data_IF_370117324600
#
_entry.id   IF_370117324600
#
_cell.length_a   1.000
_cell.length_b   1.000
_cell.length_c   1.000
_cell.angle_alpha   90.00
_cell.angle_beta   90.00
_cell.angle_gamma   90.00
#
_symmetry.space_group_name_H-M   'P 1'
#
loop_
_entity.id
_entity.type
_entity.pdbx_description
1 polymer ?
#
# COMPACT_ATOMS: atom_id res chain seq x y z
N UNK A 1 -25.98 22.32 -11.80
CA UNK A 1 -25.18 21.25 -12.32
C UNK A 1 -24.30 21.69 -11.22
N UNK A 2 -23.52 21.12 -9.69
CA UNK A 2 -22.33 21.27 -8.91
C UNK A 2 -21.36 21.79 -9.91
N UNK A 3 -20.72 23.20 -9.91
CA UNK A 3 -19.64 23.74 -10.47
C UNK A 3 -18.43 22.79 -9.46
N UNK A 4 -17.62 22.56 -10.75
CA UNK A 4 -16.55 21.60 -10.15
C UNK A 4 -15.70 22.86 -9.51
N UNK A 5 -14.42 22.17 -8.77
CA UNK A 5 -13.35 22.94 -7.85
C UNK A 5 -12.29 23.40 -9.08
N UNK A 6 -11.66 24.75 -9.01
CA UNK A 6 -10.45 25.46 -9.21
C UNK A 6 -9.26 24.10 -8.64
N UNK A 7 -8.28 24.59 -9.98
CA UNK A 7 -6.98 23.57 -9.75
C UNK A 7 -6.63 24.06 -8.63
N UNK A 8 -6.11 22.97 -7.86
CA UNK A 8 -5.13 22.94 -7.08
C UNK A 8 -3.79 23.97 -7.16
N UNK A 9 -3.39 24.97 -6.10
CA UNK A 9 -2.52 26.07 -6.18
C UNK A 9 -1.58 25.40 -4.76
N UNK A 10 -0.47 25.70 -4.91
CA UNK A 10 0.30 25.62 -3.92
C UNK A 10 1.03 26.79 -3.17
N UNK A 11 0.71 27.26 -2.21
CA UNK A 11 0.94 27.90 -1.86
C UNK A 11 2.38 28.57 -1.28
N UNK A 12 2.56 27.65 -0.48
CA UNK A 12 3.80 27.90 0.41
C UNK A 12 4.70 26.43 -0.03
N UNK A 13 6.04 26.52 -0.23
CA UNK A 13 6.84 25.36 -0.48
C UNK A 13 7.84 25.77 0.52
N UNK A 14 8.27 24.78 1.39
CA UNK A 14 9.38 25.17 2.36
C UNK A 14 10.14 23.22 2.47
N UNK A 15 11.10 23.26 1.68
CA UNK A 15 11.57 21.78 1.62
C UNK A 15 10.46 20.41 1.97
N UNK A 16 10.72 19.83 3.02
CA UNK A 16 9.80 19.03 2.74
C UNK A 16 8.18 18.85 3.33
N UNK A 17 7.64 20.96 3.07
CA UNK A 17 6.62 20.74 3.85
C UNK A 17 5.64 21.49 2.85
N UNK A 18 4.39 21.24 2.18
CA UNK A 18 3.67 21.84 1.16
C UNK A 18 2.49 22.91 1.50
N UNK A 19 1.80 23.72 1.39
CA UNK A 19 0.63 23.96 1.22
C UNK A 19 -0.32 24.01 0.13
N UNK A 20 -1.13 23.14 -0.21
CA UNK A 20 -2.20 23.11 -1.14
C UNK A 20 -3.37 23.83 -0.81
N UNK A 21 -3.53 24.95 -1.58
CA UNK A 21 -4.86 25.40 -1.81
C UNK A 21 -5.68 24.90 -2.63
N UNK A 22 -6.91 24.47 -2.72
CA UNK A 22 -8.25 24.03 -3.35
C UNK A 22 -9.46 24.93 -3.05
N UNK A 23 -9.66 25.82 -4.28
CA UNK A 23 -10.42 27.19 -4.25
C UNK A 23 -11.82 26.31 -4.88
N UNK A 24 -13.40 26.97 -4.39
CA UNK A 24 -14.02 27.03 -5.49
C UNK A 24 -15.20 25.06 -4.96
N UNK A 25 -14.87 25.32 -3.99
CA UNK A 25 -15.97 23.57 -3.29
C UNK A 25 -16.76 24.11 -3.13
N UNK A 26 -18.17 22.97 -3.63
CA UNK A 26 -18.98 23.35 -2.59
C UNK A 26 -19.54 22.77 -1.55
N UNK A 27 -20.72 23.65 -1.08
CA UNK A 27 -20.84 23.32 0.76
C UNK A 27 -20.31 22.15 1.37
N UNK A 28 -19.78 21.58 2.30
CA UNK A 28 -19.39 20.39 2.59
C UNK A 28 -18.46 19.76 1.72
N UNK A 29 -17.77 20.00 0.51
CA UNK A 29 -17.15 19.44 -0.53
C UNK A 29 -15.39 19.58 0.07
N UNK A 30 -15.34 20.39 1.22
CA UNK A 30 -14.26 20.87 1.38
C UNK A 30 -13.61 19.49 2.51
N UNK A 31 -14.75 19.16 3.48
CA UNK A 31 -14.71 18.23 4.37
C UNK A 31 -14.61 16.77 3.74
N UNK A 32 -15.50 16.19 2.61
CA UNK A 32 -15.20 15.17 1.94
C UNK A 32 -13.79 15.08 1.18
N UNK A 33 -13.37 15.89 0.77
CA UNK A 33 -12.14 16.12 -0.29
C UNK A 33 -10.99 16.32 0.68
N UNK A 34 -11.03 16.99 1.88
CA UNK A 34 -10.36 17.20 2.48
C UNK A 34 -9.69 15.83 3.60
N UNK A 35 -10.70 14.75 3.69
CA UNK A 35 -10.54 13.84 4.76
C UNK A 35 -10.07 12.46 4.08
N UNK A 36 -10.67 12.27 2.50
CA UNK A 36 -10.37 11.68 1.92
C UNK A 36 -8.85 11.59 1.23
N UNK A 37 -8.50 12.76 0.96
CA UNK A 37 -7.09 13.12 0.45
C UNK A 37 -6.17 12.96 1.83
N UNK A 38 -6.70 13.45 2.86
CA UNK A 38 -5.47 12.74 4.01
C UNK A 38 -5.87 11.01 4.54
N UNK A 39 -6.63 10.42 4.40
CA UNK A 39 -6.71 8.96 4.39
C UNK A 39 -5.59 8.60 3.66
N UNK A 40 -5.72 8.61 2.65
CA UNK A 40 -5.01 7.86 1.26
C UNK A 40 -3.47 8.43 1.54
N UNK A 41 -2.91 9.62 1.88
CA UNK A 41 -1.66 10.33 1.48
C UNK A 41 -1.48 9.76 3.04
N UNK A 42 -1.66 9.45 4.22
CA UNK A 42 -1.32 8.18 5.37
C UNK A 42 -1.29 6.86 5.06
N UNK A 43 -1.98 6.30 4.31
CA UNK A 43 -2.10 4.85 4.45
C UNK A 43 -1.84 4.35 3.19
N UNK A 44 -1.59 4.99 2.00
CA UNK A 44 -1.82 4.36 0.77
C UNK A 44 -0.70 4.88 0.00
N UNK A 45 0.51 5.93 0.23
CA UNK A 45 1.08 5.68 -0.87
C UNK A 45 2.22 4.92 -0.45
N UNK A 46 2.84 4.52 -1.89
CA UNK A 46 4.28 3.26 -1.71
C UNK A 46 5.43 4.66 -0.88
N UNK A 47 6.08 3.78 -0.11
CA UNK A 47 7.39 4.11 0.01
C UNK A 47 8.17 2.69 0.21
N UNK A 48 9.11 3.33 1.08
CA UNK A 48 10.52 1.94 0.92
C UNK A 48 11.57 2.32 2.42
N UNK A 49 11.31 0.42 3.42
CA UNK A 49 11.91 0.80 4.29
C UNK A 49 12.60 -0.74 4.59
N UNK A 50 13.75 -0.92 5.82
CA UNK A 50 14.58 -1.85 6.23
C UNK A 50 13.53 -2.87 6.73
N UNK A 51 13.59 -3.76 6.11
CA UNK A 51 12.32 -5.30 6.80
C UNK A 51 13.61 -6.51 7.21
N UNK A 52 14.73 -6.51 7.04
CA UNK A 52 15.42 -7.61 7.99
C UNK A 52 16.52 -6.55 7.50
N UNK A 53 17.49 -7.55 8.37
CA UNK A 53 18.80 -7.20 8.73
C UNK A 53 19.39 -8.57 9.63
N UNK A 54 20.77 -8.37 9.01
CA UNK A 54 21.75 -10.00 9.35
C UNK A 54 22.89 -9.22 9.80
N UNK A 55 23.27 -9.38 10.97
CA UNK A 55 25.26 -8.98 11.66
C UNK A 55 25.83 -10.01 11.64
N UNK A 56 26.69 -10.15 11.40
CA UNK A 56 27.64 -10.70 11.45
C UNK A 56 27.97 -11.34 12.99
N UNK A 57 28.01 -12.46 13.30
CA UNK A 57 28.29 -12.88 14.58
C UNK A 57 27.06 -12.62 16.02
N UNK A 58 25.86 -12.41 15.40
CA UNK A 58 24.68 -11.88 16.28
C UNK A 58 23.56 -13.14 15.81
N UNK A 59 23.05 -13.81 16.42
CA UNK A 59 21.58 -15.10 16.26
C UNK A 59 20.39 -13.98 16.51
N UNK A 60 20.72 -13.03 17.11
CA UNK A 60 19.34 -12.49 17.93
C UNK A 60 19.01 -11.25 18.60
N UNK A 61 18.70 -9.83 18.26
CA UNK A 61 18.03 -8.62 19.02
C UNK A 61 18.37 -8.25 20.18
N UNK A 62 18.61 -8.83 21.35
CA UNK A 62 18.70 -8.85 22.20
C UNK A 62 20.31 -9.27 23.07
N UNK A 63 21.10 -9.05 21.60
CA UNK A 63 22.56 -9.25 22.10
C UNK A 63 23.55 -7.85 21.87
N UNK A 64 24.59 -7.66 22.47
CA UNK A 64 25.27 -6.33 22.50
C UNK A 64 26.65 -6.99 21.36
N UNK A 65 27.13 -6.01 21.00
CA UNK A 65 28.36 -5.88 20.04
C UNK A 65 29.69 -5.52 21.35
N UNK A 66 30.40 -6.90 20.99
CA UNK A 66 31.91 -5.98 21.49
C UNK A 66 32.62 -4.81 20.84
N UNK A 67 33.08 -3.73 21.32
CA UNK A 67 33.50 -2.75 20.94
C UNK A 67 32.43 -1.44 20.13
N UNK A 68 31.22 -1.74 20.32
CA UNK A 68 30.19 -0.97 19.68
C UNK A 68 29.68 -0.28 20.53
N UNK A 69 29.20 1.23 20.91
CA UNK A 69 28.38 1.92 22.23
C UNK A 69 27.14 1.16 22.24
N UNK A 70 26.26 0.97 21.08
CA UNK A 70 24.70 0.79 21.26
C UNK A 70 24.95 -0.69 21.10
N UNK A 71 23.30 -1.20 21.82
CA UNK A 71 22.99 -2.36 21.65
C UNK A 71 22.13 -2.75 20.46
N UNK A 72 21.91 -4.14 19.93
CA UNK A 72 21.59 -4.20 18.55
C UNK A 72 19.51 -3.80 18.27
N UNK A 73 19.45 -3.34 19.72
CA UNK A 73 18.08 -3.38 19.89
C UNK A 73 17.97 -1.60 19.27
N UNK A 74 19.15 -0.92 19.46
CA UNK A 74 19.16 0.73 19.08
C UNK A 74 19.46 0.63 18.08
N UNK A 75 20.65 -0.36 17.64
CA UNK A 75 20.87 -0.32 16.13
C UNK A 75 19.52 -0.32 14.86
N UNK A 76 18.85 -1.55 15.67
CA UNK A 76 17.23 -1.15 14.62
C UNK A 76 16.42 0.01 14.89
N UNK A 77 16.47 0.68 16.03
CA UNK A 77 15.93 1.93 15.96
C UNK A 77 16.28 2.77 15.03
N UNK A 78 17.82 3.10 14.95
CA UNK A 78 18.32 3.82 14.33
C UNK A 78 17.94 3.22 12.89
N UNK A 79 18.26 2.30 12.44
CA UNK A 79 17.99 1.94 10.85
C UNK A 79 16.47 2.29 10.63
N UNK A 80 15.60 1.87 11.34
CA UNK A 80 14.09 2.38 10.93
C UNK A 80 13.70 4.06 11.07
N UNK A 81 14.71 4.64 11.14
CA UNK A 81 14.87 6.46 11.20
C UNK A 81 15.49 6.10 9.77
N UNK A 82 16.25 5.77 9.18
CA UNK A 82 16.34 5.77 7.66
C UNK A 82 15.27 5.65 6.57
N UNK A 83 15.43 6.63 5.51
CA UNK A 83 14.42 6.82 4.29
C UNK A 83 15.49 6.87 3.00
N UNK A 84 14.91 5.49 2.79
CA UNK A 84 15.21 5.37 0.89
C UNK A 84 14.51 5.78 -0.01
N UNK A 85 14.58 5.77 -1.16
CA UNK A 85 14.05 5.64 -2.20
C UNK A 85 14.74 4.60 -3.36
N UNK A 86 13.52 4.02 -3.64
CA UNK A 86 13.85 2.65 -4.17
C UNK A 86 13.60 2.77 -5.99
N UNK A 87 14.37 2.54 -6.91
CA UNK A 87 13.89 2.73 -8.16
C UNK A 87 13.21 1.61 -8.81
N UNK A 88 13.51 0.42 -8.37
CA UNK A 88 13.44 -0.61 -8.48
C UNK A 88 11.53 -1.38 -7.42
N UNK A 89 10.95 -2.43 -7.99
CA UNK A 89 9.91 -2.82 -6.63
C UNK A 89 10.59 -4.39 -6.22
N UNK A 90 11.58 -4.35 -6.65
CA UNK A 90 12.50 -5.90 -6.35
C UNK A 90 12.95 -5.40 -4.63
N UNK A 91 13.16 -6.33 -3.79
CA UNK A 91 14.12 -5.97 -3.03
C UNK A 91 14.94 -5.81 -3.25
N UNK A 92 15.98 -5.11 -2.51
CA UNK A 92 17.12 -4.67 -2.54
C UNK A 92 18.04 -4.71 -0.94
N UNK A 93 19.66 -5.49 -1.11
CA UNK A 93 19.74 -5.18 -0.31
C UNK A 93 21.28 -4.62 -0.33
N UNK A 94 21.67 -4.16 0.86
CA UNK A 94 22.93 -2.78 1.40
C UNK A 94 23.74 -3.52 2.73
N UNK A 95 24.75 -3.24 2.01
CA UNK A 95 25.87 -4.16 2.98
C UNK A 95 26.76 -2.55 3.61
N UNK A 96 26.92 -2.98 5.23
CA UNK A 96 28.06 -1.82 5.67
C UNK A 96 29.05 -2.93 6.46
N UNK A 97 29.85 -2.35 5.73
CA UNK A 97 31.23 -3.00 6.65
C UNK A 97 31.92 -1.65 7.00
N UNK A 98 32.60 -1.61 8.11
CA UNK A 98 33.25 -0.45 9.16
C UNK A 98 34.32 -1.59 9.77
N UNK A 99 35.82 -0.86 9.99
CA UNK A 99 36.29 -1.58 10.87
C UNK A 99 37.43 0.35 11.78
N UNK A 100 37.38 -0.24 12.56
CA UNK A 100 38.02 0.85 13.84
C UNK A 100 37.22 1.78 14.14
N UNK A 101 37.80 2.52 15.34
CA UNK A 101 37.20 3.49 16.33
C UNK A 101 36.52 4.78 15.53
N UNK A 102 35.04 4.78 15.19
CA UNK A 102 34.60 5.84 14.15
C UNK A 102 32.79 5.85 14.85
N UNK A 103 32.32 6.89 14.28
CA UNK A 103 31.07 7.23 13.91
C UNK A 103 30.56 6.80 12.93
N UNK A 104 29.45 5.78 12.93
CA UNK A 104 28.66 4.88 11.78
C UNK A 104 27.80 5.95 11.12
N UNK A 105 27.81 6.38 10.02
CA UNK A 105 26.49 6.95 9.30
C UNK A 105 25.77 6.35 8.24
N UNK A 106 24.59 6.53 8.24
CA UNK A 106 23.76 6.14 6.95
C UNK A 106 24.40 6.08 5.40
N UNK A 107 25.65 7.15 5.81
CA UNK A 107 26.57 7.69 4.04
C UNK A 107 27.65 5.93 3.95
N UNK A 108 27.74 5.16 4.87
CA UNK A 108 28.89 4.38 4.94
C UNK A 108 28.27 3.24 4.68
N UNK A 109 26.95 3.17 4.09
CA UNK A 109 26.36 1.85 3.39
C UNK A 109 26.82 2.14 2.24
N UNK A 110 27.40 0.80 1.55
CA UNK A 110 27.16 0.26 0.44
C UNK A 110 25.74 0.03 -0.64
N UNK A 111 25.71 0.61 -0.82
CA UNK A 111 24.11 1.11 -1.49
C UNK A 111 24.42 0.36 -3.10
N UNK A 112 23.16 -0.31 -3.30
CA UNK A 112 23.43 -0.82 -4.58
C UNK A 112 22.71 0.12 -5.61
N UNK A 113 23.51 0.43 -7.08
CA UNK A 113 22.39 1.57 -8.01
C UNK A 113 20.81 2.16 -8.09
N UNK A 114 20.18 1.25 -7.57
CA UNK A 114 18.46 1.40 -7.27
C UNK A 114 18.11 1.81 -6.14
N UNK A 115 18.73 1.74 -5.25
CA UNK A 115 18.65 2.75 -3.74
C UNK A 115 19.59 3.74 -3.65
N UNK A 116 18.50 4.97 -3.18
CA UNK A 116 19.36 6.27 -2.53
C UNK A 116 18.70 6.29 -1.21
N UNK A 117 19.73 6.58 0.18
CA UNK A 117 19.90 7.08 1.06
C UNK A 117 19.12 8.87 1.05
N UNK A 118 18.03 8.70 1.48
CA UNK A 118 17.96 10.41 1.67
C UNK A 118 18.34 11.12 2.80
N UNK A 119 18.25 10.42 4.06
CA UNK A 119 18.89 11.44 5.72
C UNK A 119 20.34 10.16 5.14
N UNK A 120 21.48 10.51 4.77
CA UNK A 120 23.14 10.30 4.66
C UNK A 120 23.43 10.65 6.25
N UNK A 121 23.12 11.46 6.59
CA UNK A 121 23.33 12.21 7.74
C UNK A 121 22.86 11.37 9.30
N UNK A 122 22.47 10.28 9.18
CA UNK A 122 21.57 9.93 10.57
C UNK A 122 22.86 8.68 10.76
N UNK A 123 22.67 8.89 12.36
CA UNK A 123 23.61 8.13 12.99
C UNK A 123 22.92 6.46 13.03
N UNK A 124 23.73 5.92 12.94
CA UNK A 124 23.42 3.79 13.30
C UNK A 124 24.19 3.61 14.66
N UNK A 125 25.48 4.13 14.48
CA UNK A 125 26.20 3.03 15.53
C UNK A 125 27.79 3.76 16.17
N UNK A 126 28.11 3.48 17.17
CA UNK A 126 29.39 4.42 17.56
C UNK A 126 30.69 3.05 17.85
N UNK A 127 31.27 2.88 17.09
CA UNK A 127 32.71 1.71 17.41
C UNK A 127 33.44 2.68 18.22
N UNK A 128 33.67 1.77 19.62
CA UNK A 128 34.43 2.88 20.82
C UNK A 128 36.08 2.36 20.55
N UNK A 129 36.28 0.84 19.60
CA UNK A 129 37.68 0.63 19.83
C UNK A 129 38.35 0.05 18.61
N UNK A 130 39.28 0.29 18.67
CA UNK A 130 40.59 0.03 17.33
C UNK A 130 40.36 -1.09 16.37
N UNK A 131 39.96 -1.92 17.22
CA UNK A 131 40.03 -3.41 16.48
C UNK A 131 38.45 -3.62 16.61
N UNK A 132 37.24 -3.05 17.01
CA UNK A 132 35.72 -3.00 16.76
C UNK A 132 35.46 -3.03 15.11
N UNK A 133 34.99 -4.38 14.87
CA UNK A 133 34.27 -4.47 13.19
C UNK A 133 32.76 -4.80 13.33
N UNK A 134 32.08 -3.73 12.55
CA UNK A 134 30.78 -4.11 12.41
C UNK A 134 30.50 -4.25 10.77
N UNK A 135 30.31 -6.03 10.54
CA UNK A 135 29.68 -6.56 9.49
C UNK A 135 27.69 -6.47 9.34
N UNK A 136 27.26 -5.50 8.54
CA UNK A 136 25.64 -6.36 8.50
C UNK A 136 25.13 -5.84 6.98
N UNK A 137 24.36 -6.68 6.76
CA UNK A 137 23.32 -6.88 5.26
C UNK A 137 21.94 -6.23 5.83
N UNK A 138 21.37 -5.48 5.44
CA UNK A 138 19.71 -4.75 5.11
C UNK A 138 19.34 -5.16 4.41
N UNK A 139 18.10 -5.74 4.31
CA UNK A 139 16.90 -5.65 2.99
C UNK A 139 15.89 -4.91 3.27
N UNK A 140 16.27 -3.87 2.07
CA UNK A 140 15.01 -2.88 1.67
C UNK A 140 14.20 -3.15 0.86
N UNK A 141 12.67 -2.72 0.90
CA UNK A 141 11.83 -3.42 0.14
C UNK A 141 10.70 -2.12 0.04
N UNK A 142 9.94 -1.98 -0.79
CA UNK A 142 8.52 -1.36 -0.97
C UNK A 142 7.51 -2.00 -0.74
N UNK A 143 6.87 -1.21 0.28
CA UNK A 143 5.48 -1.81 0.70
C UNK A 143 4.62 -0.42 0.97
N UNK A 144 3.86 -0.74 1.52
CA UNK A 144 2.68 0.21 1.78
C UNK A 144 2.18 0.36 3.53
N UNK A 145 1.91 1.51 3.66
CA UNK A 145 1.63 1.57 5.34
C UNK A 145 2.48 1.00 5.96
N UNK A 146 1.93 0.31 7.54
CA UNK A 146 2.99 -0.35 8.14
C UNK A 146 2.63 -2.18 8.27
N UNK A 147 3.93 -2.31 8.58
CA UNK A 147 3.97 -4.00 8.37
C UNK A 147 4.19 -4.33 9.58
N UNK A 148 3.63 -5.09 10.68
CA UNK A 148 4.63 -5.73 11.62
C UNK A 148 5.28 -6.66 11.10
N UNK A 149 6.48 -7.26 11.85
CA UNK A 149 6.86 -8.07 11.91
C UNK A 149 6.63 -9.31 11.76
N UNK A 150 5.52 -9.68 12.86
CA UNK A 150 5.02 -11.07 13.00
C UNK A 150 3.99 -11.52 11.55
N UNK A 151 3.63 -10.26 10.68
CA UNK A 151 2.56 -10.70 9.62
C UNK A 151 3.82 -11.77 8.49
N UNK A 152 5.26 -11.24 8.56
CA UNK A 152 6.12 -11.63 7.95
C UNK A 152 6.83 -13.56 8.14
N UNK A 153 6.41 -13.87 9.60
CA UNK A 153 7.05 -15.14 10.22
C UNK A 153 6.99 -16.34 9.03
N UNK A 154 6.14 -15.79 8.21
CA UNK A 154 5.84 -17.47 6.88
C UNK A 154 6.99 -17.16 5.98
N UNK A 155 7.84 -16.23 5.59
CA UNK A 155 8.97 -16.80 5.00
C UNK A 155 10.24 -17.18 5.38
N UNK A 156 10.82 -18.03 5.26
CA UNK A 156 11.69 -19.00 5.56
C UNK A 156 13.20 -17.80 5.31
N UNK A 157 13.47 -17.67 7.10
CA UNK A 157 14.66 -16.51 7.27
C UNK A 157 15.42 -17.32 7.24
N UNK A 158 17.10 -17.00 6.89
CA UNK A 158 18.03 -17.44 7.19
C UNK A 158 18.74 -17.31 8.22
N UNK A 159 19.42 -18.40 8.68
CA UNK A 159 20.21 -18.31 10.22
C UNK A 159 20.70 -16.94 10.96
N UNK A 160 20.46 -16.29 11.59
CA UNK A 160 20.94 -14.92 11.77
C UNK A 160 20.07 -13.77 11.27
N UNK A 161 19.36 -14.17 10.34
CA UNK A 161 18.52 -13.16 10.08
C UNK A 161 17.04 -12.62 11.06
N UNK A 162 17.11 -11.12 10.99
CA UNK A 162 16.35 -10.68 12.61
C UNK A 162 15.58 -9.68 11.21
N UNK A 163 14.05 -10.26 11.36
CA UNK A 163 13.24 -9.49 10.74
C UNK A 163 12.96 -7.89 11.77
N UNK A 164 12.48 -7.02 10.91
CA UNK A 164 12.04 -5.66 11.29
C UNK A 164 10.34 -5.47 11.43
N UNK A 165 10.02 -4.85 11.69
CA UNK A 165 8.53 -4.26 11.31
C UNK A 165 9.30 -3.12 10.85
N UNK A 166 8.08 -2.68 9.65
CA UNK A 166 9.04 -1.98 8.24
C UNK A 166 7.16 -0.80 8.27
N UNK A 167 7.85 0.37 7.93
CA UNK A 167 6.87 1.85 8.24
C UNK A 167 7.14 2.45 6.70
N UNK A 168 6.58 1.96 5.96
CA UNK A 168 6.26 2.55 4.55
C UNK A 168 6.33 3.81 4.55
N UNK A 169 5.58 4.56 5.32
CA UNK A 169 4.50 5.51 4.77
C UNK A 169 5.36 6.71 4.78
N UNK A 170 5.62 7.45 3.76
CA UNK A 170 6.60 8.96 3.48
C UNK A 170 6.14 9.97 3.56
N UNK A 171 4.87 10.09 4.26
CA UNK A 171 3.82 11.41 5.40
C UNK A 171 4.47 11.40 6.65
N UNK A 172 4.93 12.45 6.88
CA UNK A 172 5.11 12.17 8.17
C UNK A 172 3.50 12.99 9.34
N UNK A 173 3.19 13.88 8.34
CA UNK A 173 2.14 15.14 8.98
C UNK A 173 1.04 15.23 8.02
N UNK A 174 0.01 15.15 8.30
CA UNK A 174 -1.45 16.12 7.34
C UNK A 174 -1.90 16.87 7.78
N UNK A 175 -2.58 17.79 7.73
CA UNK A 175 -3.56 18.94 8.31
C UNK A 175 -4.18 19.90 7.35
N UNK A 176 -5.42 19.99 7.31
CA UNK A 176 -6.30 20.96 6.54
C UNK A 176 -7.50 21.46 7.41
N UNK A 177 -7.36 22.85 6.73
CA UNK A 177 -7.99 23.68 7.18
C UNK A 177 -9.22 23.63 6.00
N UNK A 178 -10.79 24.10 6.37
CA UNK A 178 -11.82 24.58 5.87
C UNK A 178 -12.04 26.26 5.89
N UNK A 179 -12.07 26.91 5.16
CA UNK A 179 -12.51 28.13 4.94
C UNK A 179 -14.09 28.62 4.13
N UNK A 180 -14.83 29.45 4.82
CA UNK A 180 -16.08 29.82 3.58
C UNK A 180 -15.26 30.98 2.43
N UNK A 181 -15.64 30.94 1.18
CA UNK A 181 -15.69 31.35 0.36
C UNK A 181 -16.93 32.36 -0.31
N UNK A 182 -16.38 33.24 -1.14
CA UNK A 182 -17.54 33.79 -1.99
C UNK A 182 -16.77 33.56 -3.01
N UNK A 183 -17.83 33.05 -4.07
CA UNK A 183 -17.85 32.16 -5.62
C UNK A 183 -18.95 33.12 -6.28
N UNK A 184 -18.75 34.70 -6.69
CA UNK A 184 -19.77 35.41 -7.69
C UNK A 184 -20.74 36.18 -6.65
N UNK A 185 -22.10 35.58 -6.48
CA UNK A 185 -23.28 35.82 -5.65
C UNK A 185 -22.92 35.14 -4.38
N UNK A 186 -22.29 34.27 -4.32
CA UNK A 186 -22.57 33.20 -3.25
C UNK A 186 -21.87 33.34 -2.25
N UNK A 187 -21.59 33.38 -1.21
CA UNK A 187 -20.55 33.18 -0.22
C UNK A 187 -20.08 31.73 1.08
N UNK A 188 -20.90 30.94 0.87
CA UNK A 188 -21.23 29.72 1.07
C UNK A 188 -20.25 28.28 0.49
N UNK A 189 -18.98 28.71 -0.42
CA UNK A 189 -18.68 27.82 -0.88
C UNK A 189 -17.20 27.44 0.02
N UNK A 190 -16.78 26.26 -0.23
CA UNK A 190 -15.83 25.98 0.50
C UNK A 190 -14.54 26.19 -0.14
N UNK A 191 -13.57 26.32 0.77
CA UNK A 191 -11.74 26.38 0.43
C UNK A 191 -11.22 25.52 1.26
N UNK A 192 -10.45 24.66 0.64
CA UNK A 192 -9.68 24.12 1.60
C UNK A 192 -7.92 24.41 1.87
N UNK A 193 -7.56 24.46 2.59
CA UNK A 193 -6.23 24.43 2.61
C UNK A 193 -5.42 23.23 3.27
N UNK A 194 -4.61 22.37 2.37
CA UNK A 194 -4.12 21.13 2.90
C UNK A 194 -2.52 20.93 2.75
N UNK A 195 -2.59 21.46 4.23
CA UNK A 195 -0.75 21.44 4.69
C UNK A 195 -0.54 19.83 4.91
N UNK A 196 0.61 19.36 3.91
CA UNK A 196 1.59 18.02 3.89
C UNK A 196 3.05 17.92 4.08
N UNK A 197 3.29 17.56 5.02
CA UNK A 197 4.69 17.36 5.55
C UNK A 197 5.19 15.92 5.32
N UNK A 198 6.31 15.65 4.33
CA UNK A 198 7.17 14.53 3.78
C UNK A 198 8.10 13.78 4.92
N UNK A 199 8.77 12.63 4.76
CA UNK A 199 10.53 12.66 4.36
C UNK A 199 11.58 12.67 3.92
N UNK A 200 11.06 13.07 2.64
CA UNK A 200 11.71 13.17 1.91
C UNK A 200 12.05 12.32 0.47
N UNK A 201 11.38 11.14 1.05
CA UNK A 201 11.12 9.91 0.06
C UNK A 201 10.48 10.44 -1.20
N UNK A 202 9.59 10.66 -1.02
CA UNK A 202 8.64 12.03 -1.95
C UNK A 202 8.35 13.23 -1.68
N UNK A 203 8.43 13.96 -2.85
CA UNK A 203 8.14 15.59 -2.78
C UNK A 203 6.49 15.58 -2.21
N UNK A 204 6.02 16.66 -1.68
CA UNK A 204 4.60 17.23 -1.49
C UNK A 204 3.40 17.03 -2.13
N UNK A 205 4.23 17.80 -3.29
CA UNK A 205 3.73 17.64 -4.93
C UNK A 205 3.39 16.28 -5.85
N UNK A 206 4.16 15.35 -5.29
CA UNK A 206 4.77 14.19 -5.92
C UNK A 206 3.46 13.23 -5.15
N UNK A 207 3.72 13.39 -3.91
CA UNK A 207 2.52 12.52 -2.77
C UNK A 207 0.92 13.11 -3.04
N UNK A 208 0.54 14.48 -3.20
CA UNK A 208 -0.53 14.64 -3.19
C UNK A 208 -0.84 14.42 -4.75
N UNK A 209 -0.49 14.67 -5.57
CA UNK A 209 -0.57 13.29 -7.15
C UNK A 209 -1.11 12.17 -7.00
N UNK A 210 -0.22 11.62 -6.45
CA UNK A 210 -0.56 9.77 -6.62
C UNK A 210 -1.65 9.85 -5.17
N UNK A 211 -1.88 10.15 -4.29
CA UNK A 211 -2.86 10.19 -3.40
C UNK A 211 -4.42 10.66 -4.46
N UNK A 212 -4.48 11.85 -5.70
CA UNK A 212 -5.54 11.72 -6.12
C UNK A 212 -5.56 10.93 -6.94
N UNK A 213 -4.62 10.24 -7.51
CA UNK A 213 -4.78 9.41 -8.67
C UNK A 213 -4.98 8.10 -7.93
N UNK A 214 -4.77 7.64 -7.04
CA UNK A 214 -5.17 6.48 -5.89
C UNK A 214 -7.09 6.65 -5.78
N UNK A 215 -7.17 7.50 -5.49
CA UNK A 215 -8.68 8.19 -5.01
C UNK A 215 -9.64 8.40 -6.54
N UNK A 216 -8.98 8.42 -7.77
CA UNK A 216 -9.78 8.20 -8.85
C UNK A 216 -9.91 6.84 -9.68
N UNK A 217 -9.19 6.40 -9.35
CA UNK A 217 -8.79 4.86 -9.68
C UNK A 217 -10.31 4.14 -8.78
N UNK A 218 -10.13 3.93 -7.50
CA UNK A 218 -11.29 3.87 -6.57
C UNK A 218 -12.48 3.58 -7.34
N UNK A 219 -12.73 5.34 -7.37
CA UNK A 219 -13.94 6.05 -7.82
C UNK A 219 -14.15 5.37 -9.46
N UNK A 220 -13.22 5.25 -10.35
CA UNK A 220 -13.45 5.10 -11.50
C UNK A 220 -13.90 3.50 -11.64
N UNK A 221 -13.85 2.86 -11.02
CA UNK A 221 -14.30 1.15 -10.83
C UNK A 221 -16.05 1.18 -10.39
N UNK A 222 -16.37 2.15 -9.45
CA UNK A 222 -17.85 2.51 -9.19
C UNK A 222 -18.59 2.37 -10.44
N UNK A 223 -17.92 3.96 -11.22
CA UNK A 223 -18.55 3.76 -12.68
C UNK A 223 -18.91 2.90 -13.99
N UNK A 224 -17.77 2.27 -13.36
CA UNK A 224 -17.90 1.10 -14.41
C UNK A 224 -18.27 0.14 -13.96
N UNK A 225 -18.43 -0.37 -13.03
CA UNK A 225 -19.47 -1.55 -12.42
C UNK A 225 -20.93 -1.84 -12.69
N UNK A 226 -21.20 0.06 -12.51
CA UNK A 226 -22.92 0.33 -12.38
C UNK A 226 -23.21 0.72 -14.18
N UNK A 227 -21.97 0.95 -14.80
CA UNK A 227 -22.61 0.98 -16.41
C UNK A 227 -22.79 -0.27 -16.70
N UNK A 228 -21.93 -1.25 -16.54
CA UNK A 228 -21.91 -3.06 -16.90
C UNK A 228 -23.14 -3.39 -16.52
N UNK A 229 -23.93 -2.70 -15.68
CA UNK A 229 -25.40 -3.51 -14.79
C UNK A 229 -25.99 -2.84 -15.67
N UNK A 230 -26.43 -1.40 -16.57
CA UNK A 230 -27.17 -1.00 -17.23
C UNK A 230 -27.56 -1.27 -18.95
N UNK A 231 -26.04 -2.03 -19.23
CA UNK A 231 -26.51 -3.11 -20.58
C UNK A 231 -27.21 -3.99 -20.66
N UNK A 232 -27.05 -4.49 -18.90
CA UNK A 232 -27.85 -6.18 -19.31
C UNK A 232 -29.16 -5.61 -18.57
N UNK A 233 -29.76 -4.68 -18.25
CA UNK A 233 -30.78 -4.38 -17.74
C UNK A 233 -32.18 -3.95 -18.91
N UNK A 234 -31.26 -3.30 -19.51
CA UNK A 234 -31.83 -2.85 -21.17
C UNK A 234 -31.64 -4.16 -22.55
N UNK A 235 -31.06 -4.88 -22.02
CA UNK A 235 -31.47 -6.11 -22.80
C UNK A 235 -32.91 -6.95 -22.35
N UNK A 236 -32.64 -7.05 -21.12
CA UNK A 236 -34.11 -7.81 -20.30
C UNK A 236 -35.66 -6.87 -20.63
N UNK A 237 -35.26 -5.34 -20.96
CA UNK A 237 -36.85 -4.81 -20.90
C UNK A 237 -37.13 -5.10 -22.12
N UNK A 238 -35.86 -4.90 -23.01
CA UNK A 238 -36.63 -5.24 -25.23
C UNK A 238 -36.87 -6.55 -25.19
N UNK A 239 -36.55 -7.58 -24.52
CA UNK A 239 -36.80 -8.99 -24.43
C UNK A 239 -38.24 -9.16 -24.19
N UNK A 240 -38.33 -8.34 -22.80
CA UNK A 240 -40.23 -8.50 -22.44
C UNK A 240 -41.33 -7.40 -23.57
N UNK A 241 -40.55 -6.44 -23.80
CA UNK A 241 -41.76 -5.75 -24.45
C UNK A 241 -41.74 -6.38 -26.30
N UNK A 242 -40.65 -7.11 -26.81
CA UNK A 242 -40.28 -7.81 -27.88
C UNK A 242 -41.46 -8.97 -28.20
N UNK A 243 -42.42 -9.45 -27.17
CA UNK A 243 -43.58 -10.47 -27.29
C UNK A 243 -44.91 -9.80 -27.03
N UNK A 244 -44.73 -8.92 -27.14
CA UNK A 244 -46.69 -7.87 -27.41
C UNK A 244 -46.32 -7.41 -28.72
N UNK A 245 -47.03 -8.07 -29.37
CA UNK A 245 -47.09 -6.68 -30.77
C UNK A 245 -46.33 -7.46 -32.04
N UNK A 246 -46.77 -8.59 -32.52
CA UNK A 246 -47.11 -9.15 -33.81
C UNK A 246 -48.30 -8.53 -34.37
N UNK A 247 -48.19 -7.65 -35.55
CA UNK A 247 -48.89 -7.33 -36.62
C UNK A 247 -48.76 -6.63 -37.89
N UNK A 248 -48.46 -6.27 -38.70
CA UNK A 248 -48.70 -5.61 -40.14
C UNK A 248 -47.34 -4.43 -40.81
N UNK A 249 -47.19 -5.17 -41.21
CA UNK A 249 -46.51 -4.60 -43.05
C UNK A 249 -44.76 -3.69 -43.20
N UNK A 250 -43.82 -4.46 -43.80
CA UNK A 250 -43.38 -4.54 -44.67
C UNK A 250 -42.59 -3.07 -45.21
N UNK A 251 -41.33 -3.36 -46.09
CA UNK A 251 -40.70 -2.77 -47.06
C UNK A 251 -39.81 -1.63 -46.47
N UNK A 252 -38.25 -1.63 -46.55
CA UNK A 252 -37.47 -2.16 -47.68
C UNK A 252 -36.06 -2.14 -47.56
N UNK A 253 -35.72 -2.78 -47.96
CA UNK A 253 -34.33 -3.27 -48.88
C UNK A 253 -32.93 -2.18 -48.80
N UNK A 254 -31.71 -2.98 -48.54
CA UNK A 254 -30.42 -2.69 -49.17
C UNK A 254 -29.86 -1.97 -48.23
N UNK A 255 -28.05 -2.43 -47.90
CA UNK A 255 -27.00 -2.81 -48.12
C UNK A 255 -26.11 -2.61 -47.09
N UNK A 256 -25.38 -3.79 -46.96
CA UNK A 256 -23.56 -3.77 -47.05
C UNK A 256 -23.09 -2.94 -46.10
N UNK A 257 -22.14 -2.82 -44.79
CA UNK A 257 -20.79 -4.02 -45.55
C UNK A 257 -19.71 -3.90 -43.98
N UNK A 258 -19.04 -4.88 -43.76
CA UNK A 258 -18.12 -5.68 -42.59
C UNK A 258 -17.25 -4.88 -41.87
N UNK A 259 -16.80 -5.05 -41.09
CA UNK A 259 -15.42 -5.36 -40.49
C UNK A 259 -15.79 -6.21 -38.95
N UNK A 260 -15.55 -7.52 -38.69
CA UNK A 260 -14.12 -8.24 -38.68
C UNK A 260 -13.84 -8.32 -36.81
N UNK A 261 -13.98 -9.74 -37.13
CA UNK A 261 -13.86 -10.58 -35.68
C UNK A 261 -12.60 -10.46 -35.24
N UNK A 262 -11.82 -9.91 -33.74
CA UNK A 262 -10.74 -10.50 -33.25
C UNK A 262 -11.09 -11.41 -32.17
N UNK A 263 -11.48 -12.73 -31.88
CA UNK A 263 -10.80 -13.87 -31.21
C UNK A 263 -11.02 -13.16 -29.46
N UNK A 264 -11.86 -13.52 -28.59
CA UNK A 264 -11.70 -13.79 -27.27
C UNK A 264 -11.87 -15.41 -27.18
N UNK A 265 -11.07 -16.20 -26.86
CA UNK A 265 -10.61 -17.43 -26.18
C UNK A 265 -11.11 -17.79 -25.01
N UNK A 266 -12.31 -17.20 -24.65
CA UNK A 266 -12.75 -18.14 -23.45
C UNK A 266 -13.75 -18.68 -23.30
N UNK A 267 -13.98 -20.54 -23.31
CA UNK A 267 -14.46 -21.19 -23.03
C UNK A 267 -14.25 -21.75 -21.71
N UNK A 268 -15.29 -21.70 -20.69
CA UNK A 268 -16.04 -22.25 -19.46
C UNK A 268 -15.29 -24.12 -20.06
N UNK A 269 -14.85 -25.06 -19.35
CA UNK A 269 -14.68 -26.33 -19.44
C UNK A 269 -15.89 -26.71 -18.14
N UNK A 270 -16.92 -26.83 -18.51
CA UNK A 270 -18.15 -27.78 -18.20
C UNK A 270 -17.54 -29.49 -18.11
N UNK A 271 -17.22 -30.28 -16.99
CA UNK A 271 -17.32 -31.97 -17.20
C UNK A 271 -16.17 -31.90 -15.77
N UNK A 272 -16.57 -32.63 -15.17
CA UNK A 272 -16.42 -34.06 -13.81
C UNK A 272 -17.09 -33.25 -12.40
N UNK A 273 -18.46 -33.77 -12.58
CA UNK A 273 -18.94 -34.21 -11.49
C UNK A 273 -18.41 -35.95 -11.18
N UNK A 274 -18.46 -36.45 -10.10
CA UNK A 274 -17.93 -37.67 -9.74
C UNK A 274 -16.38 -37.81 -9.61
N UNK A 275 -15.89 -37.75 -8.30
CA UNK A 275 -15.11 -38.69 -6.70
C UNK A 275 -14.40 -37.87 -5.84
N UNK A 276 -15.37 -37.88 -4.84
CA UNK A 276 -15.12 -37.74 -3.56
C UNK A 276 -16.14 -37.86 -2.80
N UNK A 277 -16.76 -38.88 -2.45
CA UNK A 277 -17.73 -39.54 -1.71
C UNK A 277 -17.33 -41.13 -1.06
N UNK A 278 -16.34 -41.49 -0.64
CA UNK A 278 -15.99 -42.78 -0.63
C UNK A 278 -14.82 -42.80 0.38
N UNK A 279 -14.63 -42.52 2.17
CA UNK A 279 -14.11 -43.37 2.75
C UNK A 279 -14.49 -42.88 4.58
N UNK A 280 -15.40 -44.26 4.50
CA UNK A 280 -15.38 -44.37 6.51
C UNK A 280 -16.99 -43.66 6.88
N UNK A 281 -18.34 -44.41 6.47
CA UNK A 281 -18.91 -44.68 7.63
C UNK A 281 -18.14 -46.52 8.35
N UNK A 282 -18.12 -45.66 9.77
CA UNK A 282 -17.55 -47.47 10.37
C UNK A 282 -18.54 -47.27 11.54
N UNK A 283 -19.55 -48.43 11.84
CA UNK A 283 -20.85 -48.20 12.28
C UNK A 283 -20.17 -48.36 13.97
N UNK A 284 -20.69 -47.94 15.05
CA UNK A 284 -20.58 -47.24 16.59
C UNK A 284 -21.55 -48.96 16.83
N UNK A 285 -20.67 -50.05 17.66
CA UNK A 285 -21.21 -50.65 17.80
C UNK A 285 -21.67 -50.54 19.96
N UNK A 286 -23.10 -50.28 20.43
CA UNK A 286 -23.53 -50.63 21.70
C UNK A 286 -22.40 -51.53 22.34
N UNK A 287 -21.58 -50.81 23.57
CA UNK A 287 -21.78 -51.50 24.49
C UNK A 287 -22.06 -51.30 26.13
N UNK A 288 -22.95 -52.21 26.36
CA UNK A 288 -23.71 -51.97 27.75
C UNK A 288 -22.61 -52.51 29.18
N UNK A 289 -23.04 -51.78 30.33
CA UNK A 289 -22.11 -52.42 31.49
C UNK A 289 -21.25 -52.43 31.82
N UNK A 290 -20.83 -51.75 32.90
CA UNK A 290 -20.51 -52.17 34.62
C UNK A 290 -19.77 -51.27 34.92
N UNK A 291 -20.34 -50.24 35.90
CA UNK A 291 -19.88 -49.91 37.05
C UNK A 291 -19.83 -50.76 38.71
N UNK A 292 -19.13 -50.97 38.92
CA UNK A 292 -19.29 -51.65 40.60
C UNK A 292 -17.06 -51.72 41.07
N UNK A 293 -17.78 -50.46 41.80
CA UNK A 293 -16.96 -50.74 43.29
C UNK A 293 -15.37 -50.94 43.07
N UNK A 294 -14.55 -49.90 44.18
CA UNK A 294 -13.61 -50.59 45.02
C UNK A 294 -11.90 -50.60 44.87
N UNK A 295 -11.61 -49.10 45.95
CA UNK A 295 -10.58 -49.54 46.39
C UNK A 295 -9.09 -49.81 45.88
N UNK A 296 -8.27 -48.78 46.23
CA UNK A 296 -7.19 -48.74 47.04
C UNK A 296 -6.37 -47.33 47.51
#
# INVERSE_FOLDING_TARGET
MIPLPFQPKVIEKKGNKAIFQIEGLYPGYGVTVGNSLRRVLLSSLPGAAVTRMKITGIQHEFSTIPGVLEDVIEIILNLKQLRFKLFTSESQKARLKVKGEKEVKASDFELPSQVEIVNKTAHIATLTSKKAELEMEIQIEKGLGYQPRESRENEKLEIGEISLDAIFTPVKRISYQIENMRVGKRTDFDRLNLEVETDGQLTPEEAFSQASEILVKHFSLFTQALAKRGDERSSSTTRALAKGGDEAEASSTTKSFKKEEVLDRTKPLKGREKAVVKSKARKKPAKKQVSKKKKT
#
